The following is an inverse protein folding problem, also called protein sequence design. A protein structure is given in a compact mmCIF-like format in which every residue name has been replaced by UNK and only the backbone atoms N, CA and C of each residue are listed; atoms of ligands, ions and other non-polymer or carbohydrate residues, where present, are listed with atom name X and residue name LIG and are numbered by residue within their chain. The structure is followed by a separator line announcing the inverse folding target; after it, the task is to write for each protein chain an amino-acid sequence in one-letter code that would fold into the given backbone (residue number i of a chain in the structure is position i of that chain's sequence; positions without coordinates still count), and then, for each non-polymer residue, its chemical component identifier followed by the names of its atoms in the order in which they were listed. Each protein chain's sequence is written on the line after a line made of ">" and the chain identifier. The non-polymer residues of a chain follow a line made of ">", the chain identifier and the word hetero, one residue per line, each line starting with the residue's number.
data_IF_039233314393
#
_entry.id   IF_039233314393
#
_cell.length_a   1.000
_cell.length_b   1.000
_cell.length_c   1.000
_cell.angle_alpha   90.00
_cell.angle_beta   90.00
_cell.angle_gamma   90.00
#
_symmetry.space_group_name_H-M   'P 1'
#
loop_
_entity.id
_entity.type
_entity.pdbx_description
1 polymer ?
#
# COMPACT_ATOMS: atom_id res chain seq x y z
N UNK A 1 12.54 -63.37 -11.57
CA UNK A 1 12.15 -61.76 -10.48
C UNK A 1 12.94 -60.59 -10.62
N UNK A 2 12.95 -60.10 -11.76
CA UNK A 2 13.90 -58.43 -11.82
C UNK A 2 13.19 -57.68 -12.98
N UNK A 3 11.95 -57.70 -12.82
CA UNK A 3 11.07 -56.07 -13.84
C UNK A 3 10.55 -55.77 -12.69
N UNK A 4 10.45 -55.32 -11.80
CA UNK A 4 9.68 -54.62 -10.31
C UNK A 4 10.06 -53.40 -10.00
N UNK A 5 11.56 -53.32 -10.65
CA UNK A 5 12.22 -52.30 -10.15
C UNK A 5 12.23 -50.89 -10.48
N UNK A 6 12.47 -50.84 -11.80
CA UNK A 6 12.57 -50.16 -12.69
C UNK A 6 11.11 -48.82 -13.15
N UNK A 7 9.96 -49.05 -12.56
CA UNK A 7 8.83 -48.13 -12.95
C UNK A 7 8.26 -47.68 -11.54
N UNK A 8 9.43 -47.57 -10.35
CA UNK A 8 9.15 -46.62 -9.08
C UNK A 8 9.61 -45.49 -9.21
N UNK A 9 10.86 -45.45 -10.27
CA UNK A 9 11.66 -44.72 -10.19
C UNK A 9 11.71 -43.39 -11.68
N UNK A 10 10.38 -43.25 -11.35
CA UNK A 10 9.86 -42.68 -13.01
C UNK A 10 8.38 -41.53 -12.64
N UNK A 11 8.59 -41.16 -11.34
CA UNK A 11 7.31 -40.42 -10.68
C UNK A 11 8.12 -39.13 -10.02
N UNK A 12 9.04 -39.13 -9.77
CA UNK A 12 9.97 -38.36 -8.78
C UNK A 12 10.80 -37.07 -9.55
N UNK A 13 9.82 -36.57 -10.84
CA UNK A 13 11.14 -35.53 -11.60
C UNK A 13 10.05 -34.82 -12.57
N UNK A 14 8.94 -34.66 -12.25
CA UNK A 14 8.06 -33.35 -12.52
C UNK A 14 7.54 -32.84 -11.27
N UNK A 15 8.02 -31.99 -10.79
CA UNK A 15 7.67 -30.81 -9.77
C UNK A 15 8.43 -29.89 -9.63
N UNK A 16 9.19 -29.11 -10.90
CA UNK A 16 10.12 -28.08 -11.20
C UNK A 16 9.31 -27.25 -11.80
N UNK A 17 8.71 -26.29 -11.64
CA UNK A 17 8.27 -25.67 -12.19
C UNK A 17 6.57 -24.96 -11.90
N UNK A 18 6.91 -24.80 -10.32
CA UNK A 18 5.98 -24.01 -9.56
C UNK A 18 6.42 -23.25 -8.57
N UNK A 19 6.27 -22.15 -8.84
CA UNK A 19 6.55 -20.59 -8.23
C UNK A 19 7.87 -20.54 -6.71
N UNK A 20 9.32 -19.99 -7.37
CA UNK A 20 9.64 -19.44 -6.37
C UNK A 20 9.47 -18.47 -6.93
N UNK A 21 8.17 -18.33 -6.02
CA UNK A 21 8.21 -16.03 -5.63
C UNK A 21 8.89 -16.31 -4.22
N UNK A 22 10.30 -16.49 -3.63
CA UNK A 22 10.45 -16.32 -2.90
C UNK A 22 10.23 -14.73 -2.47
N UNK A 23 9.16 -14.65 -1.40
CA UNK A 23 8.86 -13.11 -1.01
C UNK A 23 9.82 -13.66 0.04
N UNK A 24 11.28 -12.90 0.16
CA UNK A 24 12.01 -13.13 0.83
C UNK A 24 10.93 -11.99 1.79
N UNK A 25 10.73 -12.31 3.27
CA UNK A 25 10.82 -11.49 4.19
C UNK A 25 12.34 -11.09 4.19
N UNK A 26 12.13 -9.29 3.89
CA UNK A 26 13.22 -9.12 4.00
C UNK A 26 13.73 -8.46 5.17
N UNK A 27 14.74 -9.44 5.80
CA UNK A 27 15.16 -9.54 7.51
C UNK A 27 15.76 -8.09 7.29
N UNK A 28 14.99 -7.11 8.66
CA UNK A 28 15.71 -6.16 9.11
C UNK A 28 17.40 -6.31 9.56
N UNK A 29 17.95 -5.25 9.03
CA UNK A 29 19.45 -5.37 8.91
C UNK A 29 19.77 -3.73 10.23
N UNK A 30 20.55 -4.35 10.71
CA UNK A 30 21.39 -3.33 11.49
C UNK A 30 21.66 -2.03 10.60
N UNK A 31 21.71 -1.09 11.31
CA UNK A 31 22.25 0.36 10.59
C UNK A 31 23.55 1.02 11.35
N UNK A 32 24.18 1.43 10.66
CA UNK A 32 25.63 1.99 11.04
C UNK A 32 25.15 3.49 11.34
N UNK A 33 25.70 3.93 12.65
CA UNK A 33 24.84 5.07 12.72
C UNK A 33 25.79 5.88 14.08
N UNK A 34 26.00 7.25 14.16
CA UNK A 34 26.82 8.42 14.81
C UNK A 34 26.30 8.91 15.36
N UNK A 35 26.58 9.65 16.73
CA UNK A 35 26.10 11.22 17.20
C UNK A 35 26.67 12.67 16.07
N UNK A 36 26.01 13.46 15.87
CA UNK A 36 26.55 14.61 15.38
C UNK A 36 26.41 16.04 16.56
N UNK A 37 26.78 16.85 16.69
CA UNK A 37 26.61 17.72 17.58
C UNK A 37 25.97 18.71 16.33
N UNK A 38 25.04 19.24 17.09
CA UNK A 38 24.17 19.97 16.31
C UNK A 38 24.22 21.39 16.69
N UNK A 39 24.24 21.57 18.49
CA UNK A 39 24.34 23.48 19.21
C UNK A 39 24.73 22.75 20.51
N UNK A 40 25.65 23.65 20.62
CA UNK A 40 26.26 23.73 22.42
C UNK A 40 26.16 24.86 23.27
N UNK A 41 25.81 25.03 24.39
CA UNK A 41 26.11 26.25 24.84
C UNK A 41 26.91 25.68 26.46
N UNK A 42 26.17 26.97 27.12
CA UNK A 42 26.76 27.08 28.54
C UNK A 42 25.73 26.27 29.09
N UNK A 43 24.40 25.41 29.01
CA UNK A 43 23.27 25.42 29.14
C UNK A 43 23.11 24.11 29.04
N UNK A 44 23.70 23.43 27.65
CA UNK A 44 24.09 22.32 27.47
C UNK A 44 24.22 21.93 25.73
N UNK A 45 24.33 20.19 25.54
CA UNK A 45 24.51 19.95 24.08
C UNK A 45 23.81 19.28 23.73
N UNK A 46 23.08 20.06 22.54
CA UNK A 46 22.08 18.87 21.22
C UNK A 46 22.63 18.47 20.03
N UNK A 47 22.36 16.80 19.97
CA UNK A 47 23.16 15.85 19.20
C UNK A 47 22.29 14.97 18.19
N UNK A 48 22.32 14.99 17.13
CA UNK A 48 21.79 14.52 16.46
C UNK A 48 22.23 12.77 16.27
N UNK A 49 21.48 12.06 16.35
CA UNK A 49 21.99 10.52 15.34
C UNK A 49 21.59 9.68 14.31
N UNK A 50 22.48 10.82 13.45
CA UNK A 50 22.35 9.96 12.47
C UNK A 50 22.62 8.11 11.73
N UNK A 51 22.14 8.12 10.60
CA UNK A 51 22.54 6.71 10.61
C UNK A 51 22.82 6.65 9.03
N UNK A 52 23.57 5.57 8.19
CA UNK A 52 24.00 5.70 6.62
C UNK A 52 22.82 4.85 6.19
N UNK A 53 21.95 5.77 5.16
CA UNK A 53 21.07 5.61 4.46
C UNK A 53 21.16 4.01 4.09
N UNK A 54 19.91 3.48 4.43
CA UNK A 54 19.75 2.11 4.32
C UNK A 54 19.54 1.67 2.84
N UNK A 55 19.21 2.32 1.86
CA UNK A 55 18.50 2.35 0.71
C UNK A 55 19.24 2.33 -0.26
N UNK A 56 20.34 3.23 -0.16
CA UNK A 56 21.33 4.07 -1.00
C UNK A 56 22.11 4.94 -0.32
N UNK A 57 23.42 4.23 -0.18
CA UNK A 57 24.87 4.83 0.74
C UNK A 57 25.21 6.48 -0.03
N UNK A 58 24.97 6.43 -1.26
CA UNK A 58 25.05 7.50 -1.58
C UNK A 58 23.95 8.77 -1.34
N UNK A 59 22.99 8.39 -0.98
CA UNK A 59 21.92 9.42 -0.38
C UNK A 59 22.69 9.72 0.77
N UNK A 60 21.91 10.97 1.24
CA UNK A 60 22.52 11.89 2.62
C UNK A 60 21.92 10.71 3.86
N UNK A 61 22.67 10.68 5.22
CA UNK A 61 22.15 9.68 6.60
C UNK A 61 20.87 10.79 6.73
N UNK A 62 20.44 9.21 7.79
CA UNK A 62 18.94 9.19 8.10
C UNK A 62 19.30 10.15 9.36
N UNK A 63 18.33 11.10 10.09
CA UNK A 63 18.07 11.21 11.58
C UNK A 63 17.17 10.36 11.98
N UNK A 64 17.43 9.39 12.88
CA UNK A 64 16.90 8.61 13.90
C UNK A 64 16.42 9.00 15.13
N UNK A 65 17.47 10.11 15.88
CA UNK A 65 16.80 10.45 17.16
C UNK A 65 17.69 12.03 17.34
N UNK A 66 16.62 12.39 18.19
CA UNK A 66 17.72 14.08 18.70
C UNK A 66 17.81 13.88 20.24
N UNK A 67 18.94 14.28 20.74
CA UNK A 67 19.31 14.34 22.24
C UNK A 67 19.67 15.52 22.82
N UNK A 68 19.01 15.80 24.48
CA UNK A 68 19.15 16.98 24.24
C UNK A 68 20.50 15.95 26.22
N UNK A 69 21.12 16.66 26.51
CA UNK A 69 22.05 16.48 27.76
C UNK A 69 22.60 18.12 28.50
N UNK A 70 22.02 17.85 29.30
CA UNK A 70 22.00 19.31 30.34
C UNK A 70 22.84 18.87 31.75
N UNK A 71 23.84 19.31 31.97
CA UNK A 71 25.01 18.10 32.68
C UNK A 71 24.64 19.15 33.93
N UNK A 72 24.30 20.55 34.02
CA UNK A 72 23.56 21.10 35.12
C UNK A 72 22.87 20.52 36.43
N UNK A 73 22.01 19.68 35.49
CA UNK A 73 20.65 19.45 35.99
C UNK A 73 20.77 18.08 35.75
N UNK A 74 21.56 17.24 35.31
CA UNK A 74 22.12 15.50 35.49
C UNK A 74 20.88 15.47 34.29
N UNK A 75 20.22 16.04 33.46
CA UNK A 75 18.91 15.50 32.68
C UNK A 75 19.71 15.54 30.88
N UNK A 76 19.19 14.23 30.56
CA UNK A 76 19.59 13.84 29.37
C UNK A 76 18.27 13.11 28.95
N UNK A 77 17.79 13.85 27.68
CA UNK A 77 16.01 13.45 27.47
C UNK A 77 17.05 13.32 25.21
N UNK A 78 15.88 12.28 24.92
CA UNK A 78 15.68 11.72 23.90
C UNK A 78 14.60 11.71 23.38
N UNK A 79 14.42 11.80 21.81
CA UNK A 79 13.54 11.80 21.09
C UNK A 79 13.71 10.86 19.84
N UNK A 80 13.28 9.67 20.05
CA UNK A 80 13.50 8.11 18.95
C UNK A 80 12.43 8.64 17.79
N UNK A 81 12.62 8.80 16.53
CA UNK A 81 12.17 8.78 15.38
C UNK A 81 12.13 7.81 14.59
N UNK A 82 11.70 6.57 15.22
CA UNK A 82 11.82 5.20 15.25
C UNK A 82 10.12 5.15 14.61
N UNK A 83 9.79 3.97 13.68
CA UNK A 83 8.29 3.97 13.09
C UNK A 83 9.06 3.56 11.31
N UNK A 84 7.61 3.54 10.75
CA UNK A 84 7.44 3.41 9.26
C UNK A 84 7.55 5.48 8.74
N UNK A 85 9.15 4.90 7.44
CA UNK A 85 9.16 6.12 6.90
C UNK A 85 9.21 6.30 5.37
N UNK A 86 8.09 6.76 5.01
CA UNK A 86 7.51 6.94 3.66
C UNK A 86 8.94 6.87 2.62
N UNK A 87 9.61 7.79 2.65
CA UNK A 87 11.42 8.32 2.07
C UNK A 87 11.76 7.36 1.62
N UNK A 88 11.90 6.14 3.02
CA UNK A 88 12.57 5.07 2.80
C UNK A 88 11.95 3.55 2.30
N UNK A 89 10.62 3.57 2.00
CA UNK A 89 9.52 2.90 2.05
C UNK A 89 9.81 1.67 3.04
N UNK A 90 10.11 1.96 4.18
CA UNK A 90 10.49 0.76 5.53
C UNK A 90 10.45 1.48 6.83
N UNK A 91 10.96 1.08 7.28
CA UNK A 91 10.86 1.02 8.79
C UNK A 91 11.95 1.09 9.49
N UNK A 92 12.54 2.02 10.28
CA UNK A 92 13.39 2.06 11.35
C UNK A 92 13.20 1.91 12.52
N UNK A 93 14.04 0.78 13.03
CA UNK A 93 13.77 0.10 14.49
C UNK A 93 14.20 0.16 15.39
N UNK A 94 14.09 0.81 16.79
CA UNK A 94 14.87 0.75 17.64
C UNK A 94 14.51 -0.07 18.53
N UNK A 95 15.70 -0.38 19.10
CA UNK A 95 15.91 -1.84 20.17
C UNK A 95 16.89 -1.40 21.05
N UNK A 96 16.16 -2.00 22.53
CA UNK A 96 17.05 -1.98 23.35
C UNK A 96 16.12 -0.79 24.69
N UNK A 97 16.99 -0.06 25.39
CA UNK A 97 15.94 0.86 26.40
C UNK A 97 16.27 2.68 26.05
N UNK A 98 14.92 2.76 25.37
CA UNK A 98 14.69 4.23 24.35
C UNK A 98 14.54 5.11 25.67
N UNK A 99 14.83 5.01 26.49
CA UNK A 99 14.67 6.39 28.18
C UNK A 99 15.86 6.81 28.16
N UNK A 100 17.12 5.82 28.09
CA UNK A 100 18.30 5.98 28.42
C UNK A 100 19.25 6.60 26.83
N UNK A 101 19.97 7.80 26.71
CA UNK A 101 20.47 8.43 25.79
C UNK A 101 21.91 7.48 25.31
N UNK A 102 22.16 6.39 25.93
CA UNK A 102 23.32 5.08 25.34
C UNK A 102 22.48 3.98 25.41
N UNK A 103 22.87 2.95 24.52
CA UNK A 103 22.67 1.43 24.50
C UNK A 103 21.17 1.02 23.29
N UNK A 104 21.35 1.71 22.52
CA UNK A 104 20.25 1.86 21.73
C UNK A 104 20.64 0.98 20.10
N UNK A 105 20.39 -0.01 19.83
CA UNK A 105 20.32 -0.57 18.12
C UNK A 105 19.74 -0.16 17.48
N UNK A 106 19.66 0.46 16.25
CA UNK A 106 18.90 0.73 14.98
C UNK A 106 19.34 -0.18 14.07
N UNK A 107 18.30 -0.72 13.46
CA UNK A 107 17.69 -1.71 12.20
C UNK A 107 17.01 -0.82 11.58
N UNK A 108 16.91 -1.64 10.22
CA UNK A 108 15.74 -1.00 9.01
C UNK A 108 15.19 -2.02 8.13
N UNK A 109 14.55 -2.23 8.54
CA UNK A 109 13.20 -3.41 7.84
C UNK A 109 12.43 -2.34 6.86
N UNK A 110 12.51 -3.03 5.13
CA UNK A 110 11.99 -2.65 4.32
C UNK A 110 10.76 -3.42 4.51
N UNK A 111 9.69 -2.26 4.03
CA UNK A 111 8.15 -2.90 3.71
C UNK A 111 8.22 -3.43 2.12
N UNK A 112 7.85 -5.01 2.00
CA UNK A 112 7.43 -5.59 1.18
C UNK A 112 7.24 -4.88 -0.10
N UNK A 113 7.58 -4.99 -1.25
CA UNK A 113 7.06 -4.70 -2.50
C UNK A 113 5.74 -5.15 -2.68
N UNK A 114 5.65 -6.73 -2.11
CA UNK A 114 4.39 -7.42 -2.67
C UNK A 114 3.90 -7.96 -1.19
N UNK A 115 3.23 -8.61 -1.13
CA UNK A 115 2.77 -9.53 0.23
C UNK A 115 1.30 -10.73 0.38
N UNK A 116 1.20 -11.46 0.63
CA UNK A 116 -0.30 -12.29 0.80
C UNK A 116 -0.86 -12.08 2.04
N UNK A 117 -2.37 -11.56 2.00
CA UNK A 117 -3.03 -11.34 3.00
C UNK A 117 -4.14 -11.76 2.66
N UNK A 118 -4.64 -12.63 3.67
CA UNK A 118 -5.92 -13.83 3.60
C UNK A 118 -5.94 -14.69 1.94
N UNK A 119 -4.97 -14.78 1.72
CA UNK A 119 -4.49 -15.23 0.12
C UNK A 119 -4.77 -14.42 -0.90
N UNK A 120 -4.29 -13.23 -0.62
CA UNK A 120 -4.75 -12.29 -1.74
C UNK A 120 -3.30 -11.23 -1.61
N UNK A 121 -2.98 -10.86 -3.38
CA UNK A 121 -1.69 -10.85 -3.19
C UNK A 121 -2.00 -9.29 -3.24
N UNK A 122 -1.23 -8.52 -2.41
CA UNK A 122 -1.31 -7.30 -2.14
C UNK A 122 0.10 -6.59 -2.83
N UNK A 123 0.15 -5.67 -3.51
CA UNK A 123 1.02 -4.81 -3.78
C UNK A 123 1.44 -3.18 -3.57
N UNK A 124 2.60 -2.88 -3.19
CA UNK A 124 2.83 -1.75 -2.25
C UNK A 124 3.00 -0.48 -3.20
N UNK A 125 2.35 0.41 -2.65
CA UNK A 125 1.99 1.18 -3.81
C UNK A 125 3.55 2.29 -3.63
N UNK A 126 3.52 3.36 -4.81
CA UNK A 126 4.26 4.33 -4.88
C UNK A 126 3.92 5.83 -4.21
N UNK A 127 4.37 6.08 -2.79
CA UNK A 127 3.21 6.92 -2.17
C UNK A 127 4.95 7.98 -1.78
N UNK A 128 4.23 9.25 -1.48
CA UNK A 128 4.93 10.24 -1.33
C UNK A 128 4.59 11.79 -0.61
N UNK A 129 5.33 11.75 0.36
CA UNK A 129 4.41 13.55 1.25
C UNK A 129 5.19 14.50 0.36
N UNK A 130 4.35 14.91 -0.36
CA UNK A 130 4.46 16.14 -1.39
C UNK A 130 4.02 17.84 -0.70
N UNK A 131 4.99 18.59 -0.30
CA UNK A 131 4.78 19.83 0.30
C UNK A 131 3.89 20.57 -0.52
N UNK A 132 3.24 21.20 0.19
CA UNK A 132 2.35 22.19 -0.39
C UNK A 132 2.65 23.87 -0.13
N UNK A 133 2.16 23.93 1.06
CA UNK A 133 2.41 25.52 1.31
C UNK A 133 3.09 25.41 2.71
N UNK A 134 3.90 26.54 3.55
CA UNK A 134 3.68 26.59 4.94
C UNK A 134 3.61 25.31 5.87
N UNK A 135 4.64 24.09 5.70
CA UNK A 135 4.56 22.94 6.54
C UNK A 135 3.61 21.95 6.14
N UNK A 136 2.70 22.58 4.88
CA UNK A 136 1.21 21.68 4.73
C UNK A 136 2.15 20.17 4.05
N UNK A 137 1.52 18.88 3.77
CA UNK A 137 1.59 18.31 3.12
C UNK A 137 0.64 17.41 2.54
N UNK A 138 0.77 17.23 1.33
CA UNK A 138 -0.25 15.67 0.85
C UNK A 138 0.48 14.35 0.85
N UNK A 139 0.04 13.20 1.70
CA UNK A 139 0.78 12.34 0.95
C UNK A 139 0.17 11.46 -0.18
N UNK A 140 0.29 11.70 -1.33
CA UNK A 140 -0.37 10.98 -2.57
C UNK A 140 0.48 9.41 -2.93
N UNK A 141 -0.45 8.57 -3.75
CA UNK A 141 0.51 7.43 -4.50
C UNK A 141 -0.12 7.19 -5.73
N UNK A 142 0.50 6.44 -6.69
CA UNK A 142 0.95 6.10 -8.29
C UNK A 142 -0.20 4.92 -7.50
N UNK A 143 -1.30 4.58 -8.60
CA UNK A 143 -1.68 3.69 -8.94
C UNK A 143 -0.74 2.62 -9.76
N UNK A 144 -1.31 1.37 -9.46
CA UNK A 144 -0.38 0.20 -9.81
C UNK A 144 -0.16 0.14 -11.64
N UNK A 145 -0.74 1.42 -12.05
CA UNK A 145 0.25 1.52 -13.78
C UNK A 145 0.61 3.20 -13.84
N UNK A 146 1.52 3.37 -12.25
CA UNK A 146 2.10 4.69 -12.11
C UNK A 146 1.17 5.54 -12.49
N UNK A 147 0.47 5.49 -12.48
CA UNK A 147 -0.69 7.02 -12.54
C UNK A 147 -0.75 7.57 -11.15
N UNK A 148 -0.58 9.06 -11.08
CA UNK A 148 -1.08 9.59 -9.94
C UNK A 148 -2.69 9.86 -9.22
N UNK A 149 -2.91 8.94 -8.41
CA UNK A 149 -4.35 9.56 -7.93
C UNK A 149 -4.12 10.59 -7.20
N UNK A 150 -5.30 11.66 -7.68
CA UNK A 150 -5.59 13.06 -7.99
C UNK A 150 -6.60 13.49 -6.71
N UNK A 151 -6.24 12.66 -5.46
CA UNK A 151 -6.67 12.71 -4.15
C UNK A 151 -5.53 12.23 -3.26
N UNK A 152 -5.70 13.11 -2.11
CA UNK A 152 -4.34 12.40 -1.02
C UNK A 152 -5.15 11.89 -0.15
N UNK A 153 -4.32 10.61 0.23
CA UNK A 153 -4.85 9.56 1.23
C UNK A 153 -4.74 10.55 3.01
N UNK A 154 -3.30 11.29 2.80
CA UNK A 154 -3.48 11.77 3.89
C UNK A 154 -3.11 13.38 3.92
N UNK A 155 -3.24 14.33 4.56
CA UNK A 155 -3.12 15.06 4.78
C UNK A 155 -1.70 15.40 6.41
N UNK A 156 -0.74 16.28 6.30
CA UNK A 156 -0.13 16.87 7.75
C UNK A 156 0.26 18.23 7.46
N UNK A 157 0.23 18.60 9.05
CA UNK A 157 0.86 19.78 9.17
C UNK A 157 2.37 19.95 9.89
N UNK A 158 3.09 20.27 9.37
CA UNK A 158 4.23 19.14 10.37
C UNK A 158 5.09 20.75 11.46
N UNK A 159 4.85 20.71 12.60
CA UNK A 159 5.38 22.33 13.25
C UNK A 159 6.93 22.28 12.58
N UNK A 160 6.98 23.66 12.61
CA UNK A 160 8.12 24.05 12.04
C UNK A 160 9.73 23.16 12.90
N UNK A 161 10.64 23.56 12.89
CA UNK A 161 11.65 22.42 13.20
C UNK A 161 11.59 21.18 14.26
N UNK A 162 10.13 20.83 14.33
CA UNK A 162 9.77 19.58 15.39
C UNK A 162 9.69 18.33 14.28
N UNK A 163 9.66 17.29 15.07
CA UNK A 163 8.97 15.84 14.57
C UNK A 163 7.84 15.60 15.08
N UNK A 164 6.85 16.90 15.50
CA UNK A 164 5.35 16.87 15.48
C UNK A 164 4.21 17.08 14.61
N UNK A 165 3.51 16.37 14.15
CA UNK A 165 2.45 16.21 13.61
C UNK A 165 1.52 16.58 13.32
N UNK A 166 0.20 17.33 12.69
CA UNK A 166 -1.10 17.38 12.83
C UNK A 166 -2.05 16.82 11.75
N UNK A 167 -1.96 15.73 11.92
CA UNK A 167 -2.77 14.70 9.98
C UNK A 167 -4.00 14.29 10.12
N UNK A 168 -4.49 14.67 9.29
CA UNK A 168 -5.79 14.26 8.58
C UNK A 168 -5.72 12.77 7.77
N UNK A 169 -6.18 12.28 7.99
CA UNK A 169 -6.39 10.68 7.25
C UNK A 169 -7.83 10.50 6.17
N UNK A 170 -7.49 10.36 5.05
CA UNK A 170 -8.72 10.14 4.00
C UNK A 170 -9.57 8.97 4.16
N UNK A 171 -9.79 8.09 4.61
CA UNK A 171 -10.11 6.53 3.92
C UNK A 171 -10.76 6.42 2.95
N UNK A 172 -11.44 7.03 2.93
CA UNK A 172 -12.77 7.51 1.43
C UNK A 172 -11.57 7.09 0.29
N UNK A 173 -10.73 7.94 0.30
CA UNK A 173 -9.36 8.10 -1.01
C UNK A 173 -8.75 6.72 -1.54
N UNK A 174 -8.82 5.76 -0.47
CA UNK A 174 -8.71 4.20 -0.38
C UNK A 174 -9.33 3.61 -1.58
N UNK A 175 -10.61 3.74 -2.08
CA UNK A 175 -11.64 3.28 -2.87
C UNK A 175 -11.79 4.10 -4.12
N UNK A 176 -11.01 5.03 -4.41
CA UNK A 176 -10.62 5.65 -5.55
C UNK A 176 -9.83 4.74 -6.98
N UNK A 177 -8.68 3.89 -6.28
CA UNK A 177 -8.47 3.16 -7.28
C UNK A 177 -8.91 2.24 -8.32
N UNK A 178 -8.65 1.75 -9.33
CA UNK A 178 -8.88 1.16 -10.48
C UNK A 178 -9.17 0.07 -10.28
N UNK A 179 -10.28 -0.80 -9.98
CA UNK A 179 -9.90 -2.07 -10.31
C UNK A 179 -9.50 -3.16 -8.87
N UNK A 180 -9.71 -2.32 -8.00
CA UNK A 180 -9.00 -3.08 -6.50
C UNK A 180 -9.47 -2.07 -5.40
N UNK A 181 -8.99 -2.11 -4.25
CA UNK A 181 -8.68 -1.18 -3.07
C UNK A 181 -7.29 -0.71 -3.20
N UNK A 182 -6.77 0.41 -2.48
CA UNK A 182 -5.82 0.71 -1.53
C UNK A 182 -6.57 0.21 0.44
N UNK A 183 -4.95 -0.53 0.50
CA UNK A 183 -5.11 -0.90 1.93
C UNK A 183 -4.03 -0.56 2.99
N UNK A 184 -4.29 -0.06 4.06
CA UNK A 184 -3.09 0.06 5.34
C UNK A 184 -3.43 -0.58 6.74
N UNK A 185 -2.63 -1.38 6.74
CA UNK A 185 -2.70 -1.96 8.29
C UNK A 185 -3.57 -1.56 9.23
N UNK A 186 -2.93 -0.18 9.53
CA UNK A 186 -2.99 0.42 10.86
C UNK A 186 -3.95 1.62 10.16
N UNK A 187 -4.74 2.48 10.85
CA UNK A 187 -5.32 3.55 10.63
C UNK A 187 -4.20 4.86 11.25
N UNK A 188 -3.46 5.54 10.72
CA UNK A 188 -2.22 6.32 11.54
C UNK A 188 -3.46 7.16 12.53
N UNK A 189 -2.49 7.47 13.60
CA UNK A 189 -3.40 8.54 14.49
C UNK A 189 -2.86 10.13 14.38
N UNK A 190 -3.88 10.54 15.26
CA UNK A 190 -4.46 12.05 14.49
C UNK A 190 -2.61 13.03 14.89
N UNK A 191 -1.94 12.54 15.76
CA UNK A 191 -0.47 13.43 15.91
C UNK A 191 0.49 12.61 15.35
N UNK A 192 0.58 11.60 14.04
CA UNK A 192 1.59 10.51 13.78
C UNK A 192 2.12 11.56 12.10
N UNK A 193 3.21 11.51 12.34
CA UNK A 193 3.75 12.36 10.85
C UNK A 193 3.89 11.20 9.58
N UNK A 194 3.45 10.24 9.89
CA UNK A 194 4.23 8.92 8.24
C UNK A 194 2.53 8.05 9.19
N UNK A 195 2.23 7.73 7.32
CA UNK A 195 1.46 6.87 7.36
C UNK A 195 2.35 5.47 6.80
N UNK A 196 1.42 4.20 7.53
CA UNK A 196 2.26 3.00 7.01
C UNK A 196 2.17 2.91 5.53
N UNK A 197 2.94 1.69 4.95
CA UNK A 197 3.03 1.38 3.72
C UNK A 197 1.19 0.91 3.07
N UNK A 198 1.09 1.25 2.29
CA UNK A 198 0.12 0.99 1.71
C UNK A 198 -0.22 0.27 0.77
N UNK A 199 -0.76 -0.39 0.44
CA UNK A 199 -0.32 -1.74 -0.38
C UNK A 199 -1.96 -1.69 -1.68
N UNK A 200 -2.13 -2.04 -2.91
CA UNK A 200 -3.36 -2.25 -3.69
C UNK A 200 -3.77 -4.07 -3.58
N UNK A 201 -4.92 -3.81 -2.97
CA UNK A 201 -5.33 -5.21 -3.56
C UNK A 201 -6.23 -5.14 -4.58
N UNK A 202 -5.80 -6.16 -4.93
CA UNK A 202 -7.09 -6.35 -6.28
C UNK A 202 -8.14 -6.90 -5.99
N UNK A 203 -9.15 -6.53 -6.77
CA UNK A 203 -10.60 -7.87 -6.48
C UNK A 203 -9.78 -8.71 -7.57
N UNK A 204 -10.65 -10.42 -6.66
CA UNK A 204 -9.88 -11.22 -6.89
C UNK A 204 -10.98 -11.97 -8.37
N UNK A 205 -9.98 -12.14 -9.68
CA UNK A 205 -10.57 -12.71 -10.75
C UNK A 205 -12.01 -13.70 -10.92
N UNK A 206 -11.76 -14.81 -9.45
CA UNK A 206 -12.42 -15.53 -9.53
C UNK A 206 -12.57 -15.47 -8.31
N UNK A 207 -13.97 -15.52 -7.26
CA UNK A 207 -14.78 -15.74 -6.18
C UNK A 207 -15.91 -16.70 -6.34
N UNK A 208 -15.81 -17.20 -5.42
CA UNK A 208 -17.23 -18.20 -4.49
C UNK A 208 -18.50 -17.16 -3.82
N UNK A 209 -19.61 -17.11 -3.74
CA UNK A 209 -20.30 -16.27 -3.28
C UNK A 209 -21.47 -16.90 -3.40
N UNK A 210 -22.63 -17.29 -2.43
CA UNK A 210 -23.32 -17.99 -1.89
C UNK A 210 -23.53 -19.13 -2.79
N UNK A 211 -22.09 -20.00 -2.81
CA UNK A 211 -22.07 -21.41 -3.64
C UNK A 211 -22.16 -21.00 -5.16
N UNK A 212 -22.19 -20.24 -5.54
CA UNK A 212 -21.92 -19.72 -6.67
C UNK A 212 -20.72 -18.83 -7.10
N UNK A 213 -19.99 -19.26 -8.80
CA UNK A 213 -18.25 -19.15 -9.29
C UNK A 213 -18.95 -17.74 -9.70
N UNK A 214 -18.55 -16.35 -9.09
CA UNK A 214 -18.62 -15.39 -9.33
C UNK A 214 -17.20 -14.60 -10.18
N UNK A 215 -16.94 -14.39 -11.73
CA UNK A 215 -15.85 -14.27 -12.71
C UNK A 215 -15.89 -12.64 -12.64
N UNK A 216 -14.39 -12.02 -11.88
CA UNK A 216 -14.44 -10.49 -12.47
C UNK A 216 -14.46 -10.11 -13.99
N UNK A 217 -15.54 -8.90 -14.17
CA UNK A 217 -16.03 -8.77 -15.28
C UNK A 217 -14.61 -7.65 -15.72
N UNK A 218 -14.32 -7.79 -17.25
CA UNK A 218 -13.70 -6.50 -17.04
C UNK A 218 -14.05 -5.40 -17.86
N UNK A 219 -14.12 -3.81 -17.57
CA UNK A 219 -15.57 -3.27 -18.01
C UNK A 219 -14.60 -1.49 -18.61
N UNK A 220 -15.12 -0.92 -19.46
CA UNK A 220 -14.37 0.14 -19.99
C UNK A 220 -15.21 0.97 -19.91
N UNK A 221 -14.88 2.88 -20.33
CA UNK A 221 -16.06 3.50 -20.60
C UNK A 221 -16.10 3.93 -22.20
N UNK A 222 -16.39 4.14 -23.05
CA UNK A 222 -16.48 4.11 -24.57
C UNK A 222 -17.32 5.39 -24.83
N UNK A 223 -16.95 6.26 -25.77
CA UNK A 223 -17.47 7.79 -26.01
C UNK A 223 -18.24 7.16 -27.18
N UNK A 224 -19.69 7.81 -27.01
CA UNK A 224 -20.45 7.43 -28.02
C UNK A 224 -20.56 8.69 -28.69
N UNK A 225 -20.26 9.89 -28.05
CA UNK A 225 -20.31 11.53 -28.22
C UNK A 225 -20.00 12.36 -27.21
N UNK A 226 -20.11 13.56 -27.25
CA UNK A 226 -19.52 14.45 -26.66
C UNK A 226 -20.44 14.46 -25.54
N UNK A 227 -21.58 14.23 -24.86
CA UNK A 227 -22.35 13.88 -23.80
C UNK A 227 -22.89 12.68 -23.95
N UNK A 228 -21.95 11.49 -24.19
CA UNK A 228 -22.94 10.08 -23.92
C UNK A 228 -21.74 9.42 -24.02
N UNK A 229 -21.03 9.03 -22.77
CA UNK A 229 -20.53 7.23 -22.75
C UNK A 229 -20.97 6.00 -22.39
N UNK A 230 -21.14 4.73 -22.68
CA UNK A 230 -21.52 3.67 -22.49
C UNK A 230 -19.80 2.89 -21.84
N UNK A 231 -20.65 2.08 -20.38
CA UNK A 231 -20.08 1.51 -19.61
C UNK A 231 -20.00 -0.16 -20.25
N UNK A 232 -19.38 -0.06 -21.12
CA UNK A 232 -18.73 -1.88 -21.34
C UNK A 232 -17.93 -2.87 -20.56
N UNK A 233 -18.39 -4.49 -20.09
CA UNK A 233 -17.99 -4.99 -19.96
C UNK A 233 -17.72 -6.40 -20.58
N UNK A 234 -16.81 -7.25 -20.40
CA UNK A 234 -16.50 -8.31 -20.94
C UNK A 234 -15.47 -9.61 -20.24
N UNK A 235 -15.27 -10.17 -20.54
CA UNK A 235 -14.52 -11.46 -20.06
C UNK A 235 -14.59 -12.34 -21.10
N UNK A 236 -13.16 -13.02 -22.00
CA UNK A 236 -13.09 -13.92 -22.85
C UNK A 236 -13.53 -15.21 -22.10
N UNK A 237 -14.49 -15.93 -22.89
CA UNK A 237 -14.89 -17.46 -22.28
C UNK A 237 -15.83 -17.16 -21.15
N UNK A 238 -16.84 -15.90 -20.99
CA UNK A 238 -17.64 -15.46 -20.14
C UNK A 238 -18.74 -15.03 -20.74
N UNK A 239 -18.37 -13.91 -21.48
CA UNK A 239 -19.50 -13.30 -22.04
C UNK A 239 -18.68 -13.66 -23.42
N UNK A 240 -20.04 -13.96 -23.92
CA UNK A 240 -20.35 -13.83 -25.69
C UNK A 240 -19.63 -12.70 -26.63
N UNK A 241 -20.39 -11.55 -25.82
CA UNK A 241 -20.10 -10.15 -26.44
C UNK A 241 -19.81 -8.98 -25.60
N UNK A 242 -19.14 -7.75 -25.95
CA UNK A 242 -19.19 -6.48 -24.80
C UNK A 242 -20.88 -6.19 -24.79
N UNK A 243 -20.76 -6.46 -23.24
CA UNK A 243 -22.55 -6.19 -22.92
C UNK A 243 -22.57 -4.71 -22.28
N UNK A 244 -23.54 -3.78 -22.60
CA UNK A 244 -23.46 -2.38 -21.66
C UNK A 244 -23.73 -2.78 -20.44
N UNK A 245 -23.23 -2.10 -19.47
CA UNK A 245 -23.80 -2.21 -17.83
C UNK A 245 -24.11 -0.88 -17.57
N UNK A 246 -23.55 0.25 -17.99
CA UNK A 246 -24.25 2.03 -17.81
C UNK A 246 -23.76 2.68 -18.94
N UNK A 247 -24.47 3.92 -18.19
CA UNK A 247 -24.40 4.83 -19.34
C UNK A 247 -24.17 6.31 -18.44
N UNK A 248 -23.63 7.30 -19.03
CA UNK A 248 -23.23 8.49 -19.05
C UNK A 248 -23.97 9.38 -19.75
N UNK A 249 -24.92 9.98 -19.22
CA UNK A 249 -25.03 11.35 -20.10
C UNK A 249 -25.04 13.05 -19.53
N UNK A 250 -24.25 13.79 -19.93
CA UNK A 250 -23.92 15.03 -19.67
C UNK A 250 -23.42 14.75 -17.90
N UNK A 251 -22.02 13.87 -17.49
CA UNK A 251 -22.18 13.15 -16.14
C UNK A 251 -23.11 13.06 -15.01
N UNK A 252 -24.18 12.49 -15.33
CA UNK A 252 -25.25 11.43 -15.20
C UNK A 252 -25.10 9.68 -15.19
N UNK A 253 -24.65 9.59 -14.07
CA UNK A 253 -24.54 8.20 -14.50
C UNK A 253 -25.78 7.36 -14.18
N UNK A 254 -26.01 6.58 -15.57
CA UNK A 254 -27.12 5.31 -15.05
C UNK A 254 -26.95 4.04 -14.69
N UNK A 255 -27.45 3.21 -14.05
CA UNK A 255 -27.28 1.60 -13.92
C UNK A 255 -27.66 0.63 -15.23
N UNK A 256 -27.55 -0.14 -16.00
CA UNK A 256 -28.19 -0.86 -17.16
C UNK A 256 -28.12 -2.12 -16.45
N UNK A 257 -27.75 -2.64 -15.35
CA UNK A 257 -27.25 -4.01 -15.39
C UNK A 257 -28.93 -5.02 -15.34
N UNK A 258 -29.20 -4.60 -14.62
CA UNK A 258 -31.01 -5.04 -14.21
C UNK A 258 -31.85 -5.32 -15.65
N UNK A 259 -31.51 -4.79 -17.01
CA UNK A 259 -31.75 -4.31 -17.93
C UNK A 259 -31.38 -5.52 -18.59
N UNK A 260 -30.08 -5.68 -18.56
CA UNK A 260 -28.93 -6.55 -19.17
C UNK A 260 -29.30 -7.72 -18.81
N UNK A 261 -29.23 -7.69 -17.26
CA UNK A 261 -29.66 -9.14 -16.90
C UNK A 261 -30.98 -9.99 -17.38
N UNK A 262 -32.01 -8.98 -17.34
CA UNK A 262 -33.34 -9.78 -18.41
C UNK A 262 -32.86 -10.05 -19.69
N UNK A 263 -31.55 -10.08 -20.48
CA UNK A 263 -31.31 -10.76 -21.87
C UNK A 263 -30.38 -11.57 -21.56
N UNK A 264 -29.71 -12.05 -20.45
CA UNK A 264 -28.58 -12.84 -20.59
C UNK A 264 -29.41 -13.92 -20.34
N UNK A 265 -28.98 -15.04 -21.23
CA UNK A 265 -29.86 -16.46 -21.50
C UNK A 265 -29.27 -17.31 -20.15
N UNK A 266 -27.89 -17.11 -19.40
CA UNK A 266 -27.45 -17.86 -18.92
C UNK A 266 -26.56 -17.22 -17.79
N UNK A 267 -26.75 -17.14 -16.66
CA UNK A 267 -25.90 -16.23 -15.55
C UNK A 267 -27.14 -14.92 -15.25
N UNK A 268 -25.94 -13.84 -14.32
CA UNK A 268 -26.55 -12.29 -14.31
C UNK A 268 -25.56 -11.91 -13.70
N UNK A 269 -24.96 -10.56 -14.10
CA UNK A 269 -23.96 -9.31 -14.01
C UNK A 269 -24.51 -8.97 -13.13
N UNK A 270 -23.10 -8.63 -11.62
CA UNK A 270 -23.74 -8.12 -10.34
C UNK A 270 -22.54 -7.26 -10.12
N UNK A 271 -23.02 -5.88 -9.66
CA UNK A 271 -22.42 -4.63 -9.19
C UNK A 271 -22.06 -5.33 -8.15
N UNK A 272 -20.98 -5.35 -7.26
CA UNK A 272 -20.91 -5.38 -5.66
C UNK A 272 -20.53 -4.09 -4.65
N UNK A 273 -21.12 -3.60 -4.61
CA UNK A 273 -20.98 -2.49 -3.88
C UNK A 273 -20.63 -2.49 -2.20
N UNK A 274 -20.69 -3.56 -2.17
CA UNK A 274 -19.86 -3.75 -0.49
C UNK A 274 -18.74 -4.58 -0.45
N UNK A 275 -18.09 -4.35 -1.73
CA UNK A 275 -16.57 -4.19 -1.17
C UNK A 275 -15.91 -3.01 -2.13
N UNK A 276 -16.61 -1.89 -2.61
CA UNK A 276 -16.16 -0.56 -2.76
C UNK A 276 -17.66 -0.12 -3.38
N UNK A 277 -17.96 1.00 -2.59
CA UNK A 277 -19.08 2.14 -2.61
C UNK A 277 -18.58 2.95 -3.63
N UNK A 278 -17.37 3.36 -4.00
CA UNK A 278 -17.45 4.47 -5.48
C UNK A 278 -17.11 4.35 -6.90
N UNK A 279 -16.07 3.00 -6.67
CA UNK A 279 -15.42 2.07 -7.54
C UNK A 279 -16.08 0.58 -7.69
N UNK A 280 -17.27 0.61 -7.45
CA UNK A 280 -17.46 -1.34 -7.11
C UNK A 280 -16.89 -2.43 -8.28
N UNK A 281 -16.56 -3.60 -8.33
CA UNK A 281 -16.11 -4.34 -9.04
C UNK A 281 -17.45 -5.06 -9.64
N UNK A 282 -17.41 -5.24 -10.94
CA UNK A 282 -18.76 -6.12 -11.93
C UNK A 282 -18.39 -7.24 -11.44
N UNK A 283 -19.24 -8.30 -11.41
CA UNK A 283 -18.92 -9.77 -11.47
C UNK A 283 -20.14 -10.49 -12.86
N UNK A 284 -19.43 -11.35 -13.03
CA UNK A 284 -20.66 -12.56 -13.70
C UNK A 284 -20.72 -14.11 -12.93
N UNK A 285 -21.85 -13.86 -12.51
CA UNK A 285 -21.92 -15.12 -11.76
C UNK A 285 -22.91 -15.75 -12.78
N UNK A 286 -22.26 -17.30 -12.96
CA UNK A 286 -23.40 -18.52 -13.61
C UNK A 286 -24.42 -19.41 -13.04
N UNK A 287 -25.22 -19.70 -13.81
CA UNK A 287 -26.30 -20.19 -13.12
C UNK A 287 -26.23 -21.80 -13.69
#
# INVERSE_FOLDING_TARGET
>A
MNNKLNALLKVSSIIACSFMATAHAQDSSPMSCYWQSDKQNEIGTWENKMCTNPVDANLPDILVAKKVHIPSYGICTIDWLDGYRTELKGTVKVAGDKTACWGSAVSFEPAPESRIVDGLLEKRLDCRWNNVVNNSHNFMCDDIKGRTLNLPIATKLQIADSSNCVMSFHSSTLNHFTGGVAVIDKTPEPNACEVGPVYFRAYPAQRIVDGFTETLLECTWQDVNDTMRIRYCSKEGVLAQKTPVGLDLNGHQQSLIESTNKQLQAGKIIEDKTLNPVNPPIYFRAL
#
